data_IF_110037319321
#
_entry.id   IF_110037319321
#
_cell.length_a   1.000
_cell.length_b   1.000
_cell.length_c   1.000
_cell.angle_alpha   90.00
_cell.angle_beta   90.00
_cell.angle_gamma   90.00
#
_symmetry.space_group_name_H-M   'P 1'
#
loop_
_entity.id
_entity.type
_entity.pdbx_description
1 polymer ?
#
# COMPACT_ATOMS: atom_id res chain seq x y z
N UNK A 1 37.48 79.35 -24.24
CA UNK A 1 37.98 78.15 -23.48
C UNK A 1 38.60 77.19 -24.99
N UNK A 2 39.91 77.12 -24.41
CA UNK A 2 40.83 76.24 -25.29
C UNK A 2 40.17 75.43 -26.53
N UNK A 3 40.79 75.29 -27.48
CA UNK A 3 42.15 74.12 -28.29
C UNK A 3 42.09 72.73 -28.18
N UNK A 4 41.98 72.09 -28.88
CA UNK A 4 43.11 71.46 -30.01
C UNK A 4 42.46 70.71 -30.33
N UNK A 5 42.38 70.58 -32.23
CA UNK A 5 43.23 69.91 -33.43
C UNK A 5 43.79 68.39 -33.06
N UNK A 6 43.61 67.51 -34.28
CA UNK A 6 44.30 66.86 -34.91
C UNK A 6 44.87 65.31 -34.01
N UNK A 7 45.39 64.12 -34.81
CA UNK A 7 45.06 63.55 -36.03
C UNK A 7 45.31 62.12 -36.18
N UNK A 8 44.45 61.19 -37.00
CA UNK A 8 45.00 59.92 -37.72
C UNK A 8 45.62 58.92 -36.71
N UNK A 9 45.37 57.30 -36.72
CA UNK A 9 45.76 56.37 -36.98
C UNK A 9 45.06 55.30 -37.60
N UNK A 10 45.46 54.96 -39.12
CA UNK A 10 44.85 53.46 -39.82
C UNK A 10 46.30 52.80 -39.21
N UNK A 11 46.11 51.55 -38.93
CA UNK A 11 46.56 50.42 -39.15
C UNK A 11 45.49 48.92 -39.21
N UNK A 12 46.42 48.27 -40.38
CA UNK A 12 45.62 47.00 -40.80
C UNK A 12 45.96 45.80 -39.82
N UNK A 13 45.12 44.68 -39.84
CA UNK A 13 45.78 43.33 -39.76
C UNK A 13 47.19 42.62 -39.53
N UNK A 14 47.00 41.68 -38.86
CA UNK A 14 47.64 40.14 -39.65
C UNK A 14 46.62 39.23 -38.41
N UNK A 15 45.75 38.05 -39.47
CA UNK A 15 45.37 37.05 -39.54
C UNK A 15 46.48 36.27 -38.12
N UNK A 16 45.61 35.82 -37.57
CA UNK A 16 46.71 34.58 -36.14
C UNK A 16 45.80 33.28 -36.83
N UNK A 17 46.30 32.55 -37.48
CA UNK A 17 45.32 30.83 -37.78
C UNK A 17 45.91 30.52 -36.17
N UNK A 18 44.28 30.11 -36.32
CA UNK A 18 43.82 29.24 -34.79
C UNK A 18 44.13 27.70 -35.66
N UNK A 19 44.83 26.76 -34.65
CA UNK A 19 44.90 25.61 -35.53
C UNK A 19 43.78 25.04 -34.57
N UNK A 20 43.27 23.65 -35.32
CA UNK A 20 42.48 23.35 -34.71
C UNK A 20 42.67 22.00 -34.22
N UNK A 21 42.54 21.77 -32.89
CA UNK A 21 42.38 20.92 -32.08
C UNK A 21 41.35 20.26 -31.92
N UNK A 22 41.31 18.96 -32.61
CA UNK A 22 40.39 17.59 -32.73
C UNK A 22 40.26 17.09 -31.45
N UNK A 23 39.14 17.71 -30.56
CA UNK A 23 39.03 16.92 -29.35
C UNK A 23 37.91 15.97 -29.93
N UNK A 24 39.10 14.40 -29.60
CA UNK A 24 37.66 13.30 -29.69
C UNK A 24 36.72 13.40 -28.22
N UNK A 25 35.68 14.11 -28.81
CA UNK A 25 34.66 13.99 -27.54
C UNK A 25 34.17 12.58 -27.38
N UNK A 26 34.01 12.06 -25.86
CA UNK A 26 33.80 10.40 -25.84
C UNK A 26 32.34 10.85 -26.27
N UNK A 27 31.87 9.94 -26.93
CA UNK A 27 30.48 9.68 -27.05
C UNK A 27 29.20 9.35 -25.78
N UNK A 28 28.10 10.22 -25.26
CA UNK A 28 27.62 9.66 -24.46
C UNK A 28 27.33 8.31 -24.41
N UNK A 29 27.94 7.36 -23.93
CA UNK A 29 27.16 5.84 -24.17
C UNK A 29 25.51 6.26 -23.36
N UNK A 30 24.70 6.17 -23.75
CA UNK A 30 23.18 5.87 -23.39
C UNK A 30 23.00 4.87 -22.95
N UNK A 31 23.45 5.13 -21.65
CA UNK A 31 22.74 3.90 -20.26
C UNK A 31 21.56 3.76 -20.36
N UNK A 32 21.59 2.54 -21.15
CA UNK A 32 19.85 2.12 -21.40
C UNK A 32 19.37 2.25 -19.90
N UNK A 33 18.72 2.33 -19.24
CA UNK A 33 17.84 2.73 -18.33
C UNK A 33 17.06 1.07 -18.88
N UNK A 34 17.12 -0.36 -17.74
CA UNK A 34 16.38 -1.06 -18.54
C UNK A 34 15.04 -0.59 -18.32
N UNK A 35 14.05 -0.68 -19.42
CA UNK A 35 12.39 0.11 -19.18
C UNK A 35 11.86 -0.80 -18.01
N UNK A 36 11.55 -0.19 -17.06
CA UNK A 36 11.17 -0.37 -15.64
C UNK A 36 9.47 -1.52 -16.21
N UNK A 37 9.48 -2.53 -16.33
CA UNK A 37 9.18 -3.94 -16.49
C UNK A 37 7.69 -2.99 -15.71
N UNK A 38 6.72 -2.54 -16.64
CA UNK A 38 5.32 -1.88 -15.81
C UNK A 38 4.65 -2.78 -14.53
N UNK A 39 5.05 -2.36 -13.29
CA UNK A 39 4.88 -2.95 -12.33
C UNK A 39 2.74 -2.92 -12.28
N UNK A 40 1.75 -3.55 -11.82
CA UNK A 40 0.41 -3.78 -11.77
C UNK A 40 0.30 -3.02 -10.43
N UNK A 41 -0.13 -2.40 -9.97
CA UNK A 41 -0.66 -1.81 -9.06
C UNK A 41 -1.84 -1.90 -9.04
N UNK A 42 -2.23 -3.10 -7.19
CA UNK A 42 -3.78 -3.38 -6.72
C UNK A 42 -3.67 -2.67 -5.80
N UNK A 43 -4.90 -2.11 -5.77
CA UNK A 43 -5.83 -0.85 -3.99
C UNK A 43 -6.61 -1.62 -3.77
N UNK A 44 -6.29 -1.74 -2.31
CA UNK A 44 -8.13 -1.76 -1.45
C UNK A 44 -8.05 -0.65 -0.09
N UNK A 45 -9.10 -0.15 0.29
CA UNK A 45 -9.18 0.09 1.44
C UNK A 45 -9.57 -0.75 2.50
N UNK A 46 -9.03 -0.06 3.75
CA UNK A 46 -9.59 -1.19 4.40
C UNK A 46 -10.25 0.17 5.66
N UNK A 47 -11.43 -0.66 6.19
CA UNK A 47 -12.03 -0.03 6.75
C UNK A 47 -12.20 -0.27 7.98
N UNK A 48 -12.33 0.27 9.07
CA UNK A 48 -12.84 -0.09 10.52
C UNK A 48 -13.89 -0.03 10.73
N UNK A 49 -15.40 -0.79 10.98
CA UNK A 49 -16.81 -0.50 11.62
C UNK A 49 -16.89 -1.02 12.39
N UNK A 50 -15.78 -1.52 13.72
CA UNK A 50 -15.95 -2.75 14.50
C UNK A 50 -16.60 -1.49 15.63
N UNK A 51 -17.09 -1.93 16.94
CA UNK A 51 -17.86 -0.73 17.78
C UNK A 51 -17.09 0.01 18.81
N UNK A 52 -15.26 -0.99 19.00
CA UNK A 52 -15.10 0.01 20.28
C UNK A 52 -14.34 0.97 19.45
N UNK A 53 -14.32 2.57 20.13
CA UNK A 53 -13.64 3.60 20.17
C UNK A 53 -12.07 3.70 19.64
N UNK A 54 -11.83 2.03 20.56
CA UNK A 54 -10.00 1.90 20.38
C UNK A 54 -9.91 1.97 19.35
N UNK A 55 -10.25 1.44 18.21
CA UNK A 55 -9.95 0.83 16.73
C UNK A 55 -9.37 -0.31 17.01
N UNK A 56 -9.30 -0.68 15.69
CA UNK A 56 -8.50 -1.96 15.58
C UNK A 56 -6.88 -1.22 15.46
N UNK A 57 -5.83 -2.53 15.59
CA UNK A 57 -4.77 -2.61 15.14
C UNK A 57 -4.12 -3.63 14.15
N UNK A 58 -3.44 -2.96 12.87
CA UNK A 58 -2.91 -3.82 12.01
C UNK A 58 -1.27 -3.63 11.68
N UNK A 59 -0.65 -4.88 11.65
CA UNK A 59 0.74 -4.68 11.28
C UNK A 59 0.96 -5.59 9.90
N UNK A 60 1.29 -5.29 9.09
CA UNK A 60 0.82 -5.49 7.52
C UNK A 60 2.37 -5.62 6.77
N UNK A 61 2.32 -6.87 6.01
CA UNK A 61 3.79 -7.02 5.34
C UNK A 61 3.12 -7.79 3.74
N UNK A 62 3.65 -7.09 2.58
CA UNK A 62 3.02 -7.54 1.48
C UNK A 62 4.57 -9.09 0.66
N UNK A 63 3.67 -9.91 0.41
CA UNK A 63 4.80 -11.38 0.52
C UNK A 63 4.25 -11.37 -1.53
N UNK A 64 4.85 -12.02 -1.56
CA UNK A 64 4.85 -13.27 -3.24
C UNK A 64 5.80 -14.61 -3.37
N UNK A 65 6.12 -14.72 -4.42
CA UNK A 65 6.82 -15.89 -4.66
C UNK A 65 8.14 -15.86 -4.49
N UNK A 66 8.56 -17.14 -3.58
CA UNK A 66 9.71 -16.91 -3.01
C UNK A 66 9.65 -16.34 -1.35
N UNK A 67 9.08 -15.91 -0.70
CA UNK A 67 8.95 -14.80 0.30
C UNK A 67 9.59 -13.63 0.60
N UNK A 68 9.67 -13.45 -1.03
CA UNK A 68 10.25 -11.47 -1.42
C UNK A 68 9.52 -10.64 -0.81
N UNK A 69 9.82 -9.55 0.17
CA UNK A 69 9.21 -9.05 0.78
C UNK A 69 9.22 -7.63 -0.13
N UNK A 70 7.70 -6.92 -0.56
CA UNK A 70 7.42 -6.13 -1.42
C UNK A 70 7.80 -4.65 -1.02
N UNK A 71 8.38 -4.16 0.62
CA UNK A 71 8.05 -3.23 1.25
C UNK A 71 8.29 -2.12 0.44
N UNK A 72 9.53 -1.86 -0.54
CA UNK A 72 9.71 -0.80 -1.21
C UNK A 72 9.24 0.05 -1.73
N UNK A 73 7.80 -0.91 -2.34
CA UNK A 73 7.15 -0.78 -3.83
C UNK A 73 5.46 -0.83 -3.03
N UNK A 74 5.21 -1.08 -1.75
CA UNK A 74 4.03 -1.53 -1.53
C UNK A 74 4.16 -0.66 -0.07
N UNK A 75 2.51 0.16 -0.44
CA UNK A 75 2.05 0.67 1.07
C UNK A 75 1.10 0.22 1.50
N UNK A 76 1.62 -0.19 2.53
CA UNK A 76 0.26 -1.64 3.49
C UNK A 76 0.30 -0.90 4.63
N UNK A 77 -1.06 -0.95 5.39
CA UNK A 77 -1.60 0.26 6.48
C UNK A 77 -0.90 -1.08 7.42
N UNK A 78 -0.73 0.04 8.32
CA UNK A 78 0.55 -0.04 9.99
C UNK A 78 0.07 1.10 10.68
N UNK A 79 -0.09 0.49 11.92
CA UNK A 79 -0.81 0.83 13.37
C UNK A 79 -2.39 1.22 13.19
N UNK A 80 -3.09 2.06 14.31
CA UNK A 80 -4.23 2.14 14.70
C UNK A 80 -5.41 2.40 13.24
N UNK A 81 -6.08 1.86 13.14
CA UNK A 81 -7.09 2.00 12.58
C UNK A 81 -8.95 2.42 13.27
N UNK A 82 -8.74 3.96 13.25
CA UNK A 82 -10.35 4.46 14.42
C UNK A 82 -11.37 3.96 13.68
N UNK A 83 -12.58 3.63 14.65
CA UNK A 83 -13.75 3.43 14.18
C UNK A 83 -14.27 4.18 13.08
N UNK A 84 -14.52 3.74 12.20
CA UNK A 84 -15.17 5.05 10.68
C UNK A 84 -14.09 5.39 9.95
N UNK A 85 -12.47 4.70 10.28
CA UNK A 85 -11.68 5.29 9.57
C UNK A 85 -11.20 4.31 8.63
N UNK A 86 -10.73 4.97 7.65
CA UNK A 86 -9.99 4.26 6.70
C UNK A 86 -8.59 4.58 6.30
N UNK A 87 -7.46 3.24 5.77
CA UNK A 87 -6.34 3.55 5.21
C UNK A 87 -6.67 2.42 3.82
N UNK A 88 -5.71 2.88 3.37
CA UNK A 88 -5.52 2.44 1.82
C UNK A 88 -4.33 1.20 1.81
N UNK A 89 -4.41 0.21 1.32
CA UNK A 89 -3.16 -0.61 0.87
C UNK A 89 -2.84 -0.25 -0.47
N UNK A 90 -1.71 -0.20 -1.15
CA UNK A 90 -1.45 -0.27 -2.44
C UNK A 90 -0.27 -1.72 -2.43
N UNK A 91 -0.56 -1.97 -3.57
CA UNK A 91 0.54 -3.65 -3.85
C UNK A 91 0.22 -3.39 -5.06
N UNK A 92 2.14 -3.61 -5.16
CA UNK A 92 3.28 -3.14 -6.32
C UNK A 92 3.70 -4.32 -6.70
N UNK A 93 3.23 -4.92 -8.07
CA UNK A 93 3.77 -6.21 -8.15
C UNK A 93 4.60 -6.28 -10.19
N UNK A 94 5.95 -6.67 -10.01
CA UNK A 94 6.52 -6.51 -10.83
C UNK A 94 5.78 -8.00 -11.74
N UNK A 95 5.70 -7.49 -13.30
CA UNK A 95 5.03 -8.62 -14.00
C UNK A 95 5.98 -9.64 -14.37
N UNK A 96 5.34 -11.01 -14.27
CA UNK A 96 6.03 -11.94 -14.68
C UNK A 96 4.93 -13.15 -14.62
N UNK A 97 5.13 -14.46 -15.24
CA UNK A 97 4.65 -15.53 -15.51
C UNK A 97 4.45 -16.14 -13.75
N UNK A 98 3.09 -16.36 -13.29
CA UNK A 98 3.25 -17.09 -12.00
C UNK A 98 3.39 -15.79 -10.40
N UNK A 99 3.82 -14.73 -11.21
CA UNK A 99 3.57 -13.80 -9.86
C UNK A 99 2.45 -13.74 -8.96
N UNK A 100 2.37 -14.20 -8.09
CA UNK A 100 1.04 -14.07 -6.97
C UNK A 100 1.94 -13.23 -6.27
N UNK A 101 1.30 -12.26 -5.32
CA UNK A 101 1.45 -11.66 -4.26
C UNK A 101 -0.16 -11.85 -3.31
N UNK A 102 0.36 -11.04 -1.98
CA UNK A 102 -0.88 -11.14 -0.91
C UNK A 102 -0.08 -11.07 0.16
N UNK A 103 -1.06 -9.45 1.20
CA UNK A 103 -0.52 -9.45 1.88
C UNK A 103 -1.49 -9.85 2.95
N UNK A 104 -0.19 -9.90 3.81
CA UNK A 104 -0.63 -10.62 5.42
C UNK A 104 -1.10 -9.79 6.75
N UNK A 105 -1.67 -9.65 7.30
CA UNK A 105 -1.78 -8.66 8.56
C UNK A 105 -1.55 -9.79 9.72
N UNK A 106 -0.97 -8.93 10.74
CA UNK A 106 -1.40 -8.74 12.53
C UNK A 106 -2.66 -8.43 12.78
N UNK A 107 -3.71 -9.00 12.93
CA UNK A 107 -4.94 -8.29 13.68
C UNK A 107 -5.06 -7.84 15.11
N UNK A 108 -5.11 -6.86 15.96
CA UNK A 108 -5.26 -6.65 17.10
C UNK A 108 -6.72 -5.76 17.24
N UNK A 109 -7.86 -6.54 17.99
CA UNK A 109 -9.02 -5.73 18.96
C UNK A 109 -9.14 -6.03 20.00
N UNK A 110 -9.23 -4.95 20.87
CA UNK A 110 -9.72 -5.41 22.25
C UNK A 110 -9.34 -6.59 23.11
N UNK A 111 -8.18 -7.04 22.67
CA UNK A 111 -7.50 -7.95 23.46
C UNK A 111 -7.33 -8.92 22.74
N UNK A 112 -7.98 -9.37 21.28
CA UNK A 112 -8.26 -10.32 20.39
C UNK A 112 -7.13 -10.04 19.30
N UNK A 113 -6.65 -11.60 18.84
CA UNK A 113 -5.49 -11.39 18.13
C UNK A 113 -6.02 -12.21 16.80
N UNK A 114 -5.00 -12.08 15.43
CA UNK A 114 -5.44 -13.24 15.09
C UNK A 114 -4.32 -12.45 14.22
N UNK A 115 -3.10 -13.47 13.63
CA UNK A 115 -1.83 -13.73 13.01
C UNK A 115 -2.51 -14.01 11.01
N UNK A 116 -1.86 -13.94 10.02
CA UNK A 116 -1.51 -14.25 8.91
C UNK A 116 -3.15 -13.83 7.89
N UNK A 117 -3.90 -12.66 8.50
CA UNK A 117 -5.45 -12.76 7.79
C UNK A 117 -4.87 -11.69 6.49
N UNK A 118 -4.88 -12.16 5.82
CA UNK A 118 -4.96 -11.83 3.89
C UNK A 118 -5.98 -10.48 3.96
N UNK A 119 -5.25 -9.42 3.88
CA UNK A 119 -5.81 -8.18 3.47
C UNK A 119 -6.23 -8.02 2.08
N UNK A 120 -5.25 -8.61 1.20
CA UNK A 120 -5.02 -8.56 -0.32
C UNK A 120 -4.74 -10.18 -0.75
N UNK A 121 -5.27 -10.31 -1.84
CA UNK A 121 -4.30 -11.61 -2.61
C UNK A 121 -4.66 -11.33 -4.14
N UNK A 122 -3.45 -11.52 -4.61
CA UNK A 122 -4.10 -11.81 -6.66
C UNK A 122 -4.84 -12.74 -6.88
N UNK A 123 -4.93 -14.13 -5.67
CA UNK A 123 -5.37 -15.50 -6.49
C UNK A 123 -7.34 -15.03 -6.29
N UNK A 124 -7.37 -13.85 -5.96
CA UNK A 124 -9.13 -13.58 -4.99
C UNK A 124 -9.89 -13.55 -6.17
N UNK A 125 -11.00 -13.98 -6.77
CA UNK A 125 -12.10 -13.69 -7.70
C UNK A 125 -11.96 -12.76 -7.68
N UNK A 126 -12.28 -11.61 -6.95
CA UNK A 126 -12.39 -10.04 -6.86
C UNK A 126 -11.23 -9.38 -7.44
N UNK A 127 -9.92 -9.50 -7.49
CA UNK A 127 -8.39 -9.18 -7.61
C UNK A 127 -8.08 -8.15 -9.40
N UNK A 128 -8.57 -8.73 -10.28
CA UNK A 128 -8.51 -7.95 -11.51
C UNK A 128 -9.52 -6.92 -11.12
N UNK A 129 -10.51 -6.63 -10.28
CA UNK A 129 -11.40 -5.83 -10.55
C UNK A 129 -10.92 -4.60 -9.47
N UNK A 130 -9.50 -5.15 -8.66
CA UNK A 130 -8.41 -4.16 -7.68
C UNK A 130 -7.64 -3.28 -8.40
N UNK A 131 -7.43 -3.70 -9.72
CA UNK A 131 -5.82 -3.06 -10.12
C UNK A 131 -5.88 -1.68 -10.47
N UNK A 132 -7.44 -1.35 -11.05
CA UNK A 132 -6.97 0.31 -11.70
C UNK A 132 -8.18 0.69 -11.35
N UNK A 133 -8.48 1.84 -9.97
CA UNK A 133 -9.58 2.49 -9.47
C UNK A 133 -10.03 3.67 -10.51
N UNK A 134 -9.22 3.76 -11.78
CA UNK A 134 -9.97 4.60 -12.44
C UNK A 134 -10.31 4.00 -13.87
N UNK A 135 -10.48 2.70 -13.96
CA UNK A 135 -11.17 2.02 -14.52
C UNK A 135 -12.29 2.03 -13.98
N UNK A 136 -12.80 1.83 -12.77
CA UNK A 136 -14.01 1.64 -11.74
C UNK A 136 -14.28 2.87 -11.16
N UNK A 137 -14.37 4.10 -11.62
CA UNK A 137 -15.18 5.45 -11.73
C UNK A 137 -14.20 6.09 -10.51
N UNK A 138 -12.89 5.70 -10.07
CA UNK A 138 -12.57 6.38 -8.73
C UNK A 138 -12.73 4.96 -7.33
N UNK A 139 -13.65 4.16 -7.72
CA UNK A 139 -13.90 3.07 -6.80
C UNK A 139 -12.82 1.70 -6.32
N UNK A 140 -12.69 1.90 -5.06
CA UNK A 140 -11.31 0.52 -4.77
C UNK A 140 -12.02 -0.11 -3.92
N UNK A 141 -11.72 -1.67 -4.46
CA UNK A 141 -12.06 -3.20 -3.10
C UNK A 141 -11.77 -2.13 -1.94
N UNK A 142 -12.65 -2.83 -0.83
CA UNK A 142 -12.75 -2.41 0.35
C UNK A 142 -12.63 -3.56 1.23
N UNK A 143 -12.12 -3.51 2.10
CA UNK A 143 -11.95 -4.66 3.32
C UNK A 143 -12.52 -3.70 4.76
N UNK A 144 -13.49 -4.13 5.13
CA UNK A 144 -14.92 -3.97 5.59
C UNK A 144 -15.01 -5.24 6.72
N UNK A 145 -14.08 -4.27 8.16
CA UNK A 145 -13.74 -4.82 9.62
C UNK A 145 -15.47 -5.00 9.79
N UNK A 146 -16.41 -5.74 10.20
CA UNK A 146 -17.97 -5.31 10.36
C UNK A 146 -18.40 -6.29 11.44
N UNK A 147 -19.01 -6.15 12.52
CA UNK A 147 -19.37 -6.96 13.94
C UNK A 147 -18.35 -8.09 13.69
N UNK A 148 -18.38 -9.40 13.52
CA UNK A 148 -17.40 -10.16 14.06
C UNK A 148 -16.91 -11.16 12.41
N UNK A 149 -17.02 -10.26 11.67
CA UNK A 149 -16.07 -10.89 9.94
C UNK A 149 -15.42 -9.98 9.62
N UNK A 150 -14.49 -10.31 8.76
CA UNK A 150 -14.07 -8.95 7.64
C UNK A 150 -14.79 -9.72 6.46
N UNK A 151 -14.79 -8.57 5.45
CA UNK A 151 -15.40 -8.72 4.14
C UNK A 151 -14.66 -8.25 2.91
N UNK A 152 -14.73 -8.75 2.01
CA UNK A 152 -14.28 -7.69 0.96
C UNK A 152 -14.98 -7.26 -0.39
N UNK A 153 -15.37 -5.97 -0.42
CA UNK A 153 -16.34 -5.94 -1.29
C UNK A 153 -15.44 -4.96 -2.55
N UNK A 154 -15.97 -5.35 -4.21
CA UNK A 154 -14.79 -5.49 -5.13
C UNK A 154 -15.80 -3.85 -5.38
N UNK A 155 -15.27 -3.50 -6.35
CA UNK A 155 -16.00 -2.05 -6.97
C UNK A 155 -17.28 -2.60 -7.76
N UNK A 156 -18.35 -1.80 -7.26
CA UNK A 156 -19.69 -1.95 -8.18
C UNK A 156 -20.11 -2.90 -7.20
N UNK A 157 -19.72 -2.90 -5.96
CA UNK A 157 -21.01 -3.49 -4.64
C UNK A 157 -20.78 -4.92 -4.21
N UNK A 158 -20.22 -5.75 -5.22
CA UNK A 158 -20.12 -7.49 -4.76
C UNK A 158 -19.45 -7.69 -3.60
N UNK A 159 -20.02 -8.69 -2.40
CA UNK A 159 -19.10 -8.38 -1.40
C UNK A 159 -19.51 -9.76 -1.26
N UNK A 160 -17.95 -9.98 -0.29
CA UNK A 160 -17.42 -11.52 -0.30
C UNK A 160 -16.92 -12.07 1.31
N UNK A 161 -17.45 -12.69 2.03
CA UNK A 161 -16.57 -12.65 3.72
C UNK A 161 -15.66 -13.78 3.80
N UNK A 162 -14.76 -12.87 3.80
CA UNK A 162 -13.24 -13.63 3.98
C UNK A 162 -12.61 -14.20 5.06
N UNK A 163 -13.62 -14.46 6.02
CA UNK A 163 -13.74 -15.32 6.87
C UNK A 163 -14.40 -14.19 8.68
N UNK A 164 -14.26 -15.29 9.93
CA UNK A 164 -14.67 -14.56 10.84
C UNK A 164 -13.61 -14.13 11.67
N UNK A 165 -13.88 -13.45 12.64
CA UNK A 165 -12.83 -12.29 13.60
C UNK A 165 -13.56 -12.73 14.82
N UNK A 166 -12.31 -12.97 16.08
CA UNK A 166 -12.97 -13.33 17.27
C UNK A 166 -12.93 -12.26 17.99
N UNK A 167 -14.49 -11.32 17.82
CA UNK A 167 -14.84 -10.36 18.34
C UNK A 167 -15.93 -10.54 19.38
N UNK A 168 -15.58 -10.28 20.47
CA UNK A 168 -16.70 -10.72 21.87
C UNK A 168 -17.95 -9.48 21.58
N UNK A 169 -18.95 -9.98 21.32
CA UNK A 169 -20.26 -9.40 21.78
C UNK A 169 -20.69 -9.02 22.78
N UNK A 170 -20.66 -8.25 23.78
CA UNK A 170 -21.25 -7.83 25.34
C UNK A 170 -21.92 -7.03 24.95
N UNK A 171 -23.26 -7.53 26.29
CA UNK A 171 -24.46 -6.93 26.59
C UNK A 171 -24.55 -6.52 27.51
N UNK A 172 -25.10 -5.43 27.91
CA UNK A 172 -25.51 -4.71 29.28
C UNK A 172 -26.31 -5.37 29.92
N UNK A 173 -27.09 -6.16 31.18
CA UNK A 173 -27.83 -6.90 31.82
C UNK A 173 -28.27 -5.44 32.56
N UNK A 174 -29.20 -5.22 32.36
CA UNK A 174 -29.91 -4.16 33.12
C UNK A 174 -30.38 -4.53 34.74
N UNK A 175 -30.82 -5.43 34.86
CA UNK A 175 -31.35 -5.84 36.18
C UNK A 175 -29.99 -6.64 37.20
N UNK A 176 -28.88 -7.00 36.43
CA UNK A 176 -28.04 -7.56 36.78
C UNK A 176 -26.71 -6.37 37.16
N UNK A 177 -27.23 -5.37 36.73
CA UNK A 177 -25.99 -4.15 36.46
C UNK A 177 -24.45 -4.75 35.79
N UNK A 178 -24.49 -6.07 35.22
CA UNK A 178 -23.62 -6.91 34.59
C UNK A 178 -22.92 -6.60 33.44
N UNK A 179 -22.23 -6.59 32.89
CA UNK A 179 -22.03 -6.93 31.49
C UNK A 179 -21.41 -8.52 31.52
N UNK A 180 -22.48 -9.01 30.14
CA UNK A 180 -21.66 -10.76 29.91
C UNK A 180 -20.71 -10.29 28.36
N UNK A 181 -20.18 -10.57 28.25
CA UNK A 181 -19.74 -10.87 27.17
C UNK A 181 -19.28 -12.37 26.50
N UNK A 182 -19.96 -12.20 25.41
CA UNK A 182 -19.72 -14.12 24.97
C UNK A 182 -18.97 -14.02 23.44
N UNK A 183 -18.04 -14.75 23.23
CA UNK A 183 -18.07 -14.93 21.57
C UNK A 183 -19.54 -15.76 20.56
N UNK A 184 -19.71 -15.06 19.80
CA UNK A 184 -20.60 -15.10 18.53
C UNK A 184 -20.31 -16.84 18.11
N UNK A 185 -21.51 -17.29 17.62
CA UNK A 185 -21.29 -18.51 17.08
C UNK A 185 -20.54 -18.35 15.90
N UNK A 186 -20.15 -18.48 14.93
CA UNK A 186 -19.01 -18.29 13.89
C UNK A 186 -19.59 -19.41 12.55
N UNK A 187 -20.22 -18.81 11.68
CA UNK A 187 -20.38 -19.59 10.30
C UNK A 187 -19.34 -19.82 9.81
N UNK A 188 -18.52 -19.33 9.92
CA UNK A 188 -17.10 -19.20 8.73
C UNK A 188 -16.17 -19.23 9.96
N UNK A 189 -15.12 -20.29 9.15
CA UNK A 189 -13.47 -20.21 9.28
C UNK A 189 -12.93 -18.54 9.65
N UNK A 190 -12.12 -18.79 10.62
CA UNK A 190 -11.42 -17.54 11.08
C UNK A 190 -10.57 -16.88 10.09
N UNK A 191 -10.80 -15.55 9.54
CA UNK A 191 -10.51 -15.22 8.69
C UNK A 191 -8.32 -15.40 8.64
N UNK A 192 -7.78 -15.34 9.91
CA UNK A 192 -6.76 -15.59 9.69
C UNK A 192 -6.09 -16.69 10.92
N UNK A 193 -4.92 -17.00 12.06
CA UNK A 193 -4.40 -17.66 12.70
C UNK A 193 -4.89 -17.46 14.00
N UNK A 194 -5.38 -17.60 15.02
CA UNK A 194 -5.73 -17.02 16.31
C UNK A 194 -4.33 -17.17 17.15
N UNK A 195 -4.55 -16.25 17.76
CA UNK A 195 -3.21 -15.80 18.85
C UNK A 195 -3.63 -16.26 19.80
N UNK A 196 -3.09 -16.40 21.16
CA UNK A 196 -3.13 -16.50 22.48
C UNK A 196 -2.97 -14.91 23.05
N UNK A 197 -1.96 -14.63 22.77
CA UNK A 197 -1.94 -13.13 23.76
C UNK A 197 -1.26 -12.22 22.74
N UNK A 198 -1.17 -10.95 23.28
CA UNK A 198 -0.85 -9.59 22.68
C UNK A 198 0.73 -9.71 22.79
N UNK A 199 1.90 -10.66 23.37
CA UNK A 199 3.50 -11.43 22.78
C UNK A 199 3.10 -11.99 21.34
N UNK A 200 2.30 -12.81 21.38
CA UNK A 200 2.19 -13.47 20.07
C UNK A 200 2.24 -12.32 18.80
N UNK A 201 1.76 -11.28 19.13
CA UNK A 201 1.09 -10.14 17.96
C UNK A 201 2.18 -9.49 17.94
N UNK A 202 3.18 -8.93 19.02
CA UNK A 202 4.45 -8.15 18.70
C UNK A 202 5.60 -8.57 18.02
N UNK A 203 5.59 -10.56 18.09
CA UNK A 203 6.89 -11.44 17.79
C UNK A 203 6.29 -11.78 16.14
N UNK A 204 5.86 -10.57 15.49
CA UNK A 204 5.45 -10.93 13.82
C UNK A 204 6.29 -9.82 13.27
#
# INVERSE_FOLDING_TARGET
MARRRLAAATTTVPAIGVLLLLALAPSPATATVPARRSAVSYYASVENRLPAAAGMELVCRALGPGFDVYPELSVVPRGRVPRGGARVAEVLIEPGPGRVAWVLCSWGYEGNYLANLKLFDTEWPEAAACQDPAASGGELCRLVFEDDAVSVVAPGGERRVVGDLPVKRCRRHWLLFSTGCTYPDHPNPYAGRLLRNALEFFAV
#
